data_IF_105678635924
#
_entry.id   IF_105678635924
#
_cell.length_a   1.000
_cell.length_b   1.000
_cell.length_c   1.000
_cell.angle_alpha   90.00
_cell.angle_beta   90.00
_cell.angle_gamma   90.00
#
_symmetry.space_group_name_H-M   'P 1'
#
loop_
_entity.id
_entity.type
_entity.pdbx_description
1 polymer ?
#
# COMPACT_ATOMS: atom_id res chain seq x y z
N UNK A 1 34.00 -12.70 -77.14
CA UNK A 1 33.47 -12.93 -76.05
C UNK A 1 32.09 -12.30 -76.53
N UNK A 2 31.14 -13.42 -76.78
CA UNK A 2 29.58 -13.51 -77.23
C UNK A 2 28.32 -12.39 -76.20
N UNK A 3 27.71 -11.41 -76.70
CA UNK A 3 27.23 -10.40 -75.72
C UNK A 3 26.27 -11.26 -74.33
N UNK A 4 26.18 -12.83 -74.55
CA UNK A 4 25.37 -13.38 -73.67
C UNK A 4 26.16 -13.18 -71.99
N UNK A 5 28.03 -13.89 -73.24
CA UNK A 5 28.62 -14.14 -71.62
C UNK A 5 29.29 -12.88 -70.55
N UNK A 6 29.35 -11.69 -71.79
CA UNK A 6 29.08 -10.23 -71.14
C UNK A 6 28.56 -10.29 -69.80
N UNK A 7 26.69 -10.30 -70.46
CA UNK A 7 25.98 -10.22 -69.46
C UNK A 7 26.10 -11.04 -68.33
N UNK A 8 26.47 -12.56 -68.26
CA UNK A 8 26.28 -13.25 -67.47
C UNK A 8 27.68 -12.47 -66.23
N UNK A 9 28.56 -12.39 -66.60
CA UNK A 9 29.46 -11.68 -65.82
C UNK A 9 29.29 -10.44 -64.96
N UNK A 10 28.90 -9.65 -65.73
CA UNK A 10 28.57 -8.29 -65.30
C UNK A 10 26.97 -8.70 -64.04
N UNK A 11 26.48 -9.39 -64.19
CA UNK A 11 25.03 -10.25 -63.58
C UNK A 11 26.03 -11.13 -62.43
N UNK A 12 26.80 -11.79 -62.47
CA UNK A 12 27.64 -12.71 -61.28
C UNK A 12 28.26 -11.36 -60.46
N UNK A 13 28.90 -10.19 -60.78
CA UNK A 13 30.03 -9.29 -60.08
C UNK A 13 28.82 -8.26 -59.62
N UNK A 14 27.04 -7.86 -59.71
CA UNK A 14 26.32 -7.39 -58.94
C UNK A 14 25.43 -8.76 -58.02
N UNK A 15 25.84 -9.77 -58.34
CA UNK A 15 25.29 -11.03 -57.58
C UNK A 15 26.15 -10.81 -56.45
N UNK A 16 27.42 -10.90 -56.61
CA UNK A 16 28.59 -10.88 -55.66
C UNK A 16 28.96 -9.70 -54.59
N UNK A 17 29.15 -8.25 -55.08
CA UNK A 17 28.77 -7.31 -54.74
C UNK A 17 27.19 -7.22 -53.58
N UNK A 18 26.31 -7.25 -54.27
CA UNK A 18 25.09 -7.37 -53.26
C UNK A 18 25.19 -8.57 -52.26
N UNK A 19 25.24 -9.65 -52.34
CA UNK A 19 26.18 -10.79 -51.16
C UNK A 19 26.56 -9.82 -50.04
N UNK A 20 28.15 -9.31 -50.65
CA UNK A 20 28.97 -8.46 -50.16
C UNK A 20 28.09 -7.22 -49.03
N UNK A 21 27.27 -6.82 -49.84
CA UNK A 21 26.42 -5.47 -49.31
C UNK A 21 25.57 -6.37 -47.98
N UNK A 22 24.81 -6.99 -47.99
CA UNK A 22 23.76 -8.13 -46.97
C UNK A 22 25.02 -8.49 -46.11
N UNK A 23 25.66 -8.95 -46.63
CA UNK A 23 26.87 -9.50 -44.92
C UNK A 23 27.22 -8.27 -43.99
N UNK A 24 27.86 -7.61 -44.88
CA UNK A 24 28.23 -5.77 -44.33
C UNK A 24 27.00 -5.07 -43.42
N UNK A 25 25.67 -5.32 -43.81
CA UNK A 25 24.49 -5.11 -43.43
C UNK A 25 24.35 -5.38 -41.95
N UNK A 26 23.81 -6.93 -42.13
CA UNK A 26 24.06 -7.71 -41.17
C UNK A 26 25.17 -7.52 -39.54
N UNK A 27 26.26 -7.45 -40.28
CA UNK A 27 27.20 -7.12 -39.36
C UNK A 27 27.27 -6.28 -38.57
N UNK A 28 26.84 -4.66 -39.35
CA UNK A 28 26.27 -3.84 -38.72
C UNK A 28 25.24 -3.38 -37.90
N UNK A 29 24.06 -4.28 -38.09
CA UNK A 29 23.09 -4.58 -37.38
C UNK A 29 23.51 -5.40 -36.15
N UNK A 30 24.23 -6.40 -36.41
CA UNK A 30 24.64 -7.12 -35.19
C UNK A 30 25.84 -5.88 -33.97
N UNK A 31 26.17 -4.95 -34.88
CA UNK A 31 27.37 -4.45 -33.92
C UNK A 31 26.34 -3.42 -33.62
N UNK A 32 25.41 -2.92 -33.89
CA UNK A 32 24.46 -1.86 -33.27
C UNK A 32 23.54 -2.48 -32.12
N UNK A 33 23.18 -3.93 -32.71
CA UNK A 33 22.34 -4.66 -31.21
C UNK A 33 23.44 -4.39 -29.96
N UNK A 34 24.94 -4.78 -30.51
CA UNK A 34 26.01 -4.92 -29.22
C UNK A 34 26.01 -3.31 -28.33
N UNK A 35 25.95 -2.39 -29.75
CA UNK A 35 26.11 -1.38 -28.63
C UNK A 35 24.79 -0.74 -28.01
N UNK A 36 23.59 -0.99 -28.61
CA UNK A 36 22.17 -0.59 -27.64
C UNK A 36 22.23 -1.99 -25.81
N UNK A 37 22.95 -3.02 -26.27
CA UNK A 37 23.06 -3.20 -24.91
C UNK A 37 24.03 -3.28 -24.30
N UNK A 38 25.10 -3.01 -24.29
CA UNK A 38 26.06 -2.49 -23.68
C UNK A 38 25.56 -0.94 -22.92
N UNK A 39 25.30 -0.10 -23.84
CA UNK A 39 24.61 1.00 -23.17
C UNK A 39 23.61 0.87 -22.25
N UNK A 40 22.64 -0.45 -22.10
CA UNK A 40 21.65 -0.27 -21.38
C UNK A 40 22.54 -1.19 -19.91
N UNK A 41 23.30 -2.18 -20.36
CA UNK A 41 24.06 -2.26 -19.05
C UNK A 41 24.85 -1.31 -18.18
N UNK A 42 25.67 -0.64 -19.04
CA UNK A 42 26.21 0.72 -18.60
C UNK A 42 25.28 2.09 -17.44
N UNK A 43 23.75 2.22 -18.48
CA UNK A 43 22.74 2.65 -17.25
C UNK A 43 22.86 1.84 -16.25
N UNK A 44 22.59 0.75 -16.29
CA UNK A 44 22.27 -0.35 -15.29
C UNK A 44 24.05 -0.31 -14.10
N UNK A 45 24.70 -0.17 -14.73
CA UNK A 45 25.88 0.42 -13.70
C UNK A 45 25.89 1.17 -13.48
N UNK A 46 25.64 2.12 -14.08
CA UNK A 46 25.69 3.99 -13.14
C UNK A 46 24.43 3.49 -12.28
N UNK A 47 23.30 2.96 -12.39
CA UNK A 47 22.16 3.10 -11.13
C UNK A 47 22.34 2.96 -10.25
N UNK A 48 23.10 1.53 -10.18
CA UNK A 48 24.25 0.66 -8.77
C UNK A 48 25.12 0.98 -8.39
N UNK A 49 25.82 2.13 -8.74
CA UNK A 49 27.20 2.73 -8.03
C UNK A 49 26.45 4.51 -7.74
N UNK A 50 24.94 4.88 -8.41
CA UNK A 50 24.57 5.70 -7.51
C UNK A 50 23.80 5.53 -6.36
N UNK A 51 23.52 4.10 -6.55
CA UNK A 51 22.66 3.62 -4.88
C UNK A 51 23.72 3.54 -4.31
N UNK A 52 24.89 2.59 -4.56
CA UNK A 52 25.97 2.52 -3.76
C UNK A 52 26.50 3.64 -3.03
N UNK A 53 27.06 4.81 -3.71
CA UNK A 53 27.40 6.29 -3.51
C UNK A 53 26.29 6.41 -2.20
N UNK A 54 24.94 6.82 -2.32
CA UNK A 54 23.97 7.73 -1.40
C UNK A 54 24.24 6.59 -0.49
N UNK A 55 24.43 4.89 -0.60
CA UNK A 55 24.34 4.55 0.76
C UNK A 55 25.62 4.57 1.41
N UNK A 56 26.57 4.85 1.01
CA UNK A 56 27.80 4.93 1.49
C UNK A 56 28.34 6.17 2.41
N UNK A 57 27.08 7.19 2.02
CA UNK A 57 26.95 8.58 2.48
C UNK A 57 26.09 8.31 3.34
N UNK A 58 25.05 7.72 4.07
CA UNK A 58 23.96 7.99 5.23
C UNK A 58 24.67 7.52 6.57
N UNK A 59 24.74 8.10 7.42
CA UNK A 59 24.95 8.36 8.51
C UNK A 59 24.41 6.80 9.47
N UNK A 60 23.06 6.79 9.26
CA UNK A 60 21.75 6.47 9.55
C UNK A 60 22.22 4.64 9.14
N UNK A 61 22.59 4.03 10.14
CA UNK A 61 22.84 2.48 9.66
C UNK A 61 21.37 1.68 9.67
N UNK A 62 20.56 2.15 10.74
CA UNK A 62 19.23 1.44 11.16
C UNK A 62 18.80 2.38 11.81
N UNK A 63 17.05 2.17 11.18
CA UNK A 63 15.96 2.97 11.97
C UNK A 63 14.77 2.04 12.32
N UNK A 64 14.53 1.69 13.34
CA UNK A 64 13.70 1.27 14.30
C UNK A 64 12.61 2.40 14.58
N UNK A 65 11.09 1.63 14.35
CA UNK A 65 9.91 2.46 15.39
C UNK A 65 9.25 1.46 15.52
N UNK A 66 9.08 1.55 17.20
CA UNK A 66 8.22 0.66 17.64
C UNK A 66 7.00 1.41 18.20
N UNK A 67 5.71 0.88 18.05
CA UNK A 67 4.79 1.27 19.14
C UNK A 67 3.76 0.48 20.35
N UNK A 68 4.11 0.96 21.38
CA UNK A 68 4.19 -0.06 22.66
C UNK A 68 3.15 0.65 23.52
N UNK A 69 2.25 -0.04 24.19
CA UNK A 69 1.45 0.09 25.77
C UNK A 69 0.85 1.12 25.39
N UNK A 70 -0.11 0.92 24.45
CA UNK A 70 -1.99 1.30 23.94
C UNK A 70 -2.40 1.86 25.08
N UNK A 71 -2.69 3.22 25.25
CA UNK A 71 -4.02 3.81 25.92
C UNK A 71 -5.12 3.92 25.62
N UNK A 72 -5.79 2.82 25.65
CA UNK A 72 -7.44 3.03 25.50
C UNK A 72 -8.32 4.28 25.90
N UNK A 73 -8.04 4.46 26.98
CA UNK A 73 -8.74 5.29 27.86
C UNK A 73 -8.69 6.78 27.37
N UNK A 74 -7.31 7.25 27.11
CA UNK A 74 -6.62 8.38 26.55
C UNK A 74 -6.68 8.63 24.83
N UNK A 75 -7.12 7.30 24.16
CA UNK A 75 -6.09 7.42 22.50
C UNK A 75 -5.27 7.76 22.29
N UNK A 76 -3.94 7.20 23.19
CA UNK A 76 -2.97 7.61 23.21
C UNK A 76 -2.08 5.83 22.78
N UNK A 77 -0.68 6.49 22.09
CA UNK A 77 0.36 5.08 22.67
C UNK A 77 1.76 5.56 22.56
N UNK A 78 2.51 4.51 23.00
CA UNK A 78 3.77 5.23 23.17
C UNK A 78 4.76 5.24 22.08
N UNK A 79 5.40 6.28 21.37
CA UNK A 79 6.31 5.55 20.44
C UNK A 79 7.61 5.68 19.91
N UNK A 80 8.42 4.82 20.04
CA UNK A 80 9.92 4.76 20.76
C UNK A 80 10.72 5.02 19.62
N UNK A 81 11.47 5.76 18.66
CA UNK A 81 11.90 5.47 17.57
C UNK A 81 13.88 5.55 17.95
N UNK A 82 13.86 4.12 17.23
CA UNK A 82 15.46 4.03 17.42
C UNK A 82 16.48 4.30 16.33
N UNK A 83 17.37 5.12 16.46
CA UNK A 83 18.58 5.46 15.49
C UNK A 83 20.03 5.09 15.64
N UNK A 84 20.45 3.60 15.00
CA UNK A 84 21.77 2.83 15.24
C UNK A 84 22.49 4.17 13.94
N UNK A 85 23.57 4.48 14.44
CA UNK A 85 24.66 5.12 13.61
C UNK A 85 25.61 4.50 13.44
N UNK A 86 26.53 4.97 12.24
CA UNK A 86 27.67 4.51 12.05
C UNK A 86 28.77 4.96 12.99
N UNK A 87 29.56 4.02 13.40
CA UNK A 87 30.22 3.88 14.27
C UNK A 87 31.21 5.45 14.97
N UNK A 88 31.71 6.22 13.98
CA UNK A 88 32.50 7.40 14.11
C UNK A 88 31.37 8.67 14.18
N UNK A 89 29.96 8.46 14.45
CA UNK A 89 29.22 9.38 15.34
C UNK A 89 28.92 8.64 17.02
N UNK A 90 29.19 7.82 17.39
CA UNK A 90 28.70 7.06 18.65
C UNK A 90 28.42 8.23 19.73
N UNK A 91 28.83 9.15 19.95
CA UNK A 91 28.87 10.23 21.05
C UNK A 91 28.65 11.26 20.94
N UNK A 92 27.81 11.68 19.57
CA UNK A 92 27.59 12.46 19.05
C UNK A 92 26.58 13.19 19.59
N UNK A 93 26.20 14.44 19.77
CA UNK A 93 25.06 14.99 20.26
C UNK A 93 23.82 14.85 18.83
N UNK A 94 22.95 13.84 18.61
CA UNK A 94 21.90 13.58 18.03
C UNK A 94 20.41 14.61 18.13
N UNK A 95 19.86 15.17 17.17
CA UNK A 95 18.47 15.72 17.27
C UNK A 95 17.92 15.22 15.88
N UNK A 96 16.61 14.79 16.05
CA UNK A 96 15.38 14.29 15.07
C UNK A 96 14.42 15.26 15.20
N UNK A 97 13.86 15.90 14.01
CA UNK A 97 12.53 16.80 13.55
C UNK A 97 11.57 15.62 13.30
N UNK A 98 10.76 15.83 14.72
CA UNK A 98 9.43 14.71 14.89
C UNK A 98 8.63 15.79 14.32
N UNK A 99 7.33 15.35 13.98
CA UNK A 99 6.62 16.40 13.05
C UNK A 99 6.48 17.83 13.06
N UNK A 100 7.91 17.97 12.39
CA UNK A 100 8.08 19.41 12.45
C UNK A 100 9.29 20.45 13.09
N UNK A 101 9.33 19.59 14.47
CA UNK A 101 10.04 19.92 15.68
C UNK A 101 11.08 19.34 15.46
N UNK A 102 11.98 20.00 16.04
CA UNK A 102 13.65 18.87 16.54
C UNK A 102 13.55 18.87 18.09
N UNK A 103 13.91 17.46 18.08
CA UNK A 103 13.90 16.77 19.31
C UNK A 103 15.41 16.04 19.87
N UNK A 104 15.78 16.25 21.37
CA UNK A 104 16.58 15.56 21.46
C UNK A 104 16.05 14.36 21.42
N UNK A 105 17.21 13.26 21.40
CA UNK A 105 17.60 11.90 21.78
C UNK A 105 18.55 11.64 22.81
N UNK A 106 18.22 10.36 23.21
CA UNK A 106 19.18 9.79 24.45
C UNK A 106 19.52 8.79 23.75
N UNK A 107 21.20 8.36 24.27
CA UNK A 107 22.05 7.49 23.98
C UNK A 107 21.74 6.34 24.63
N UNK A 108 21.46 5.04 24.31
CA UNK A 108 21.16 3.60 24.96
C UNK A 108 21.58 2.59 24.41
N UNK A 109 22.39 1.87 24.69
CA UNK A 109 22.95 0.51 24.15
C UNK A 109 23.17 0.52 22.50
N UNK A 110 23.61 2.05 22.27
CA UNK A 110 24.51 2.28 21.22
C UNK A 110 23.58 2.71 19.85
N UNK A 111 22.59 2.90 20.45
CA UNK A 111 21.11 3.79 19.58
C UNK A 111 20.78 4.73 19.80
N UNK A 112 20.49 5.71 19.28
CA UNK A 112 20.03 6.58 19.95
C UNK A 112 18.17 7.07 20.16
N UNK A 113 17.87 7.33 20.85
CA UNK A 113 16.18 6.96 21.20
C UNK A 113 15.65 8.53 21.20
N UNK A 114 14.55 8.26 20.73
CA UNK A 114 13.61 9.37 20.68
C UNK A 114 12.27 8.48 21.44
N UNK A 115 11.82 9.23 22.96
CA UNK A 115 10.35 8.44 22.98
C UNK A 115 9.28 9.87 23.04
N UNK A 116 8.29 9.06 22.55
CA UNK A 116 7.27 10.35 22.83
C UNK A 116 5.52 9.33 23.21
N UNK A 117 4.56 10.45 23.53
CA UNK A 117 3.34 9.81 23.75
C UNK A 117 2.47 10.43 22.47
N UNK A 118 1.70 9.52 21.41
CA UNK A 118 1.14 10.00 20.28
C UNK A 118 -0.76 9.45 20.44
N UNK A 119 -1.20 11.10 20.08
CA UNK A 119 -2.89 10.67 19.64
C UNK A 119 -2.29 9.08 18.45
N UNK A 120 -3.33 8.69 18.85
CA UNK A 120 -3.88 7.40 18.07
C UNK A 120 -4.39 7.80 16.58
N UNK A 121 -5.00 8.71 16.20
CA UNK A 121 -5.31 8.86 14.90
C UNK A 121 -4.45 10.06 14.25
N UNK A 122 -3.46 10.22 14.67
CA UNK A 122 -2.39 11.02 14.40
C UNK A 122 -1.28 10.25 13.27
N UNK A 123 -0.42 10.98 12.71
CA UNK A 123 0.32 10.71 11.67
C UNK A 123 1.75 11.15 12.44
N UNK A 124 2.51 10.19 12.23
CA UNK A 124 4.05 9.99 12.57
C UNK A 124 4.80 10.51 11.62
N UNK A 125 5.94 12.25 11.24
CA UNK A 125 6.64 12.45 10.38
C UNK A 125 8.21 12.56 10.93
N UNK A 126 8.60 11.37 10.54
CA UNK A 126 10.42 12.28 10.66
C UNK A 126 10.87 12.51 9.57
N UNK A 127 11.24 13.85 9.93
CA UNK A 127 12.24 14.61 8.82
C UNK A 127 13.33 14.29 8.69
N UNK A 128 14.21 15.74 9.06
CA UNK A 128 15.73 15.79 9.57
C UNK A 128 16.55 15.09 10.93
N UNK A 129 17.47 14.27 10.47
CA UNK A 129 18.44 14.04 11.63
C UNK A 129 19.72 14.76 11.67
N UNK A 130 20.05 15.41 12.53
CA UNK A 130 20.62 16.50 13.02
C UNK A 130 21.88 16.04 13.79
N UNK A 131 23.28 15.86 13.34
CA UNK A 131 24.25 15.12 14.10
C UNK A 131 25.69 16.29 14.29
N UNK A 132 25.97 16.42 15.54
CA UNK A 132 27.10 17.32 15.97
C UNK A 132 28.08 16.80 16.75
N UNK A 133 29.15 17.09 15.66
CA UNK A 133 30.67 16.20 16.82
C UNK A 133 31.27 17.69 16.71
N UNK A 134 31.88 17.87 18.03
CA UNK A 134 33.11 18.86 18.05
C UNK A 134 33.29 20.17 16.73
N UNK A 135 31.85 20.40 16.80
CA UNK A 135 32.01 21.81 15.51
C UNK A 135 31.26 21.26 14.50
N UNK A 136 31.25 20.52 13.82
CA UNK A 136 30.45 19.96 12.76
C UNK A 136 29.10 19.24 12.75
N UNK A 137 28.26 19.92 11.88
CA UNK A 137 26.74 19.43 11.95
C UNK A 137 26.57 18.65 10.58
N UNK A 138 26.26 17.57 10.85
CA UNK A 138 26.06 16.46 9.42
C UNK A 138 24.45 16.03 9.55
N UNK A 139 23.64 16.10 8.40
CA UNK A 139 22.09 16.01 8.16
C UNK A 139 21.77 15.11 7.45
N UNK A 140 20.91 14.51 7.62
CA UNK A 140 20.30 13.19 6.73
C UNK A 140 19.01 13.33 7.16
N UNK A 141 18.48 13.25 5.50
CA UNK A 141 16.78 13.17 5.36
C UNK A 141 15.94 11.61 5.99
N UNK A 142 15.71 11.64 7.16
CA UNK A 142 14.55 10.45 7.32
C UNK A 142 13.56 10.28 6.48
N UNK A 143 13.00 10.91 5.68
CA UNK A 143 11.83 10.82 4.93
C UNK A 143 10.59 10.05 4.89
N UNK A 144 9.97 10.30 6.50
CA UNK A 144 9.06 8.89 6.61
C UNK A 144 7.71 9.67 7.57
N UNK A 145 7.14 9.00 6.63
CA UNK A 145 5.52 9.26 6.98
C UNK A 145 4.60 7.83 7.49
N UNK A 146 3.82 7.89 9.10
CA UNK A 146 3.29 6.89 9.26
C UNK A 146 1.87 6.96 9.60
N UNK A 147 0.28 6.70 9.27
CA UNK A 147 -0.68 6.82 10.14
C UNK A 147 -0.16 5.89 11.35
N UNK A 148 -0.33 6.39 12.64
CA UNK A 148 -0.27 5.70 13.83
C UNK A 148 -1.32 4.72 14.25
N UNK A 149 -2.63 4.99 13.91
CA UNK A 149 -3.79 3.86 13.68
C UNK A 149 -3.56 2.70 12.58
N UNK A 150 -3.22 3.11 11.42
CA UNK A 150 -2.51 1.68 10.77
C UNK A 150 -1.44 1.20 11.36
N UNK A 151 -0.72 2.06 11.54
CA UNK A 151 0.20 0.80 12.48
C UNK A 151 -0.23 0.31 13.87
N UNK A 152 -0.33 0.95 14.60
CA UNK A 152 -0.93 0.04 15.63
C UNK A 152 -2.16 -0.60 15.71
N UNK A 153 -3.42 -0.12 14.96
CA UNK A 153 -4.44 -1.26 14.63
C UNK A 153 -4.51 -2.16 13.22
N UNK A 154 -3.74 -2.04 12.65
CA UNK A 154 -3.43 -2.52 11.40
C UNK A 154 -4.56 -1.85 10.29
N UNK A 155 -4.21 -2.74 9.76
CA UNK A 155 -5.04 -2.73 8.26
C UNK A 155 -6.18 -3.72 7.87
N UNK A 156 -7.53 -3.85 7.73
CA UNK A 156 -8.58 -4.75 8.11
C UNK A 156 -8.97 -4.85 6.52
N UNK A 157 -8.82 -5.96 5.69
CA UNK A 157 -8.99 -6.44 4.59
C UNK A 157 -9.85 -7.52 4.26
N UNK A 158 -11.13 -6.79 4.03
CA UNK A 158 -12.79 -7.55 4.36
C UNK A 158 -12.46 -8.18 2.47
N UNK A 159 -12.10 -9.35 2.26
CA UNK A 159 -12.78 -9.68 1.06
C UNK A 159 -13.77 -10.04 0.78
N UNK A 160 -14.64 -9.79 0.04
CA UNK A 160 -16.02 -10.84 -0.15
C UNK A 160 -16.07 -10.83 -1.42
N UNK A 161 -16.50 -12.01 -2.66
CA UNK A 161 -16.30 -12.56 -3.73
C UNK A 161 -17.86 -12.35 -3.63
N UNK A 162 -17.98 -10.72 -4.06
CA UNK A 162 -19.52 -10.33 -4.78
C UNK A 162 -19.54 -10.74 -5.88
N UNK A 163 -18.85 -11.18 -6.48
CA UNK A 163 -18.96 -11.77 -8.27
C UNK A 163 -20.66 -11.76 -8.99
N UNK A 164 -21.04 -11.72 -7.71
CA UNK A 164 -22.53 -11.83 -8.34
C UNK A 164 -23.55 -11.71 -7.05
N UNK A 165 -23.35 -10.32 -6.78
CA UNK A 165 -24.73 -10.29 -6.28
C UNK A 165 -25.60 -9.35 -6.95
N UNK A 166 -26.67 -10.69 -7.28
CA UNK A 166 -27.72 -11.03 -8.36
C UNK A 166 -28.66 -9.29 -8.00
N UNK A 167 -28.44 -8.28 -9.21
CA UNK A 167 -29.44 -7.46 -9.45
C UNK A 167 -30.61 -7.68 -9.82
N UNK A 168 -31.57 -8.52 -9.39
CA UNK A 168 -32.67 -8.48 -10.68
C UNK A 168 -33.97 -7.08 -10.59
N UNK A 169 -33.78 -6.95 -11.61
CA UNK A 169 -35.14 -5.81 -11.65
C UNK A 169 -36.32 -6.60 -12.05
N UNK A 170 -37.30 -6.21 -11.40
CA UNK A 170 -38.75 -6.58 -11.75
C UNK A 170 -39.40 -5.75 -12.55
N UNK A 171 -40.00 -6.48 -14.05
CA UNK A 171 -40.31 -6.13 -14.99
C UNK A 171 -42.04 -6.04 -14.71
N UNK A 172 -42.04 -5.05 -13.79
CA UNK A 172 -43.52 -4.14 -13.39
C UNK A 172 -43.58 -3.20 -12.19
N UNK A 173 -42.69 -2.07 -12.47
CA UNK A 173 -42.46 -0.86 -11.11
C UNK A 173 -41.30 -0.97 -10.21
N UNK A 174 -40.71 -0.21 -10.18
CA UNK A 174 -39.77 0.76 -9.47
C UNK A 174 -39.30 0.23 -8.16
N UNK A 175 -39.33 -1.61 -8.54
CA UNK A 175 -38.49 -1.99 -6.99
C UNK A 175 -37.49 -2.88 -7.82
N UNK A 176 -36.65 -2.70 -7.08
CA UNK A 176 -34.94 -3.56 -7.41
C UNK A 176 -34.89 -4.63 -6.32
N UNK A 177 -34.29 -5.71 -5.95
CA UNK A 177 -34.22 -6.81 -5.78
C UNK A 177 -32.26 -6.66 -5.62
N UNK A 178 -31.49 -7.04 -4.57
CA UNK A 178 -30.78 -7.16 -4.25
C UNK A 178 -30.43 -8.15 -3.67
N UNK A 179 -29.22 -9.43 -4.08
CA UNK A 179 -29.27 -10.47 -2.82
C UNK A 179 -27.97 -10.50 -2.56
N UNK A 180 -27.64 -10.51 -1.27
CA UNK A 180 -26.43 -10.94 -0.26
C UNK A 180 -26.16 -12.03 0.61
N UNK A 181 -25.52 -12.71 -0.32
CA UNK A 181 -25.08 -14.07 0.20
C UNK A 181 -23.33 -13.94 -0.37
N UNK A 182 -22.51 -14.46 0.43
CA UNK A 182 -21.18 -14.58 0.63
C UNK A 182 -20.23 -14.91 1.56
N UNK A 183 -18.87 -15.69 1.69
CA UNK A 183 -18.07 -15.71 2.97
C UNK A 183 -17.48 -14.30 2.79
N UNK A 184 -17.28 -14.43 4.07
CA UNK A 184 -16.02 -12.57 4.36
C UNK A 184 -14.84 -13.72 4.48
N UNK A 185 -14.21 -13.24 4.04
CA UNK A 185 -12.13 -13.53 4.23
C UNK A 185 -11.62 -12.28 5.30
N UNK A 186 -11.29 -12.17 5.70
CA UNK A 186 -10.30 -11.13 6.35
C UNK A 186 -8.90 -11.25 6.47
N UNK A 187 -8.16 -10.33 6.23
CA UNK A 187 -6.50 -10.26 6.59
C UNK A 187 -5.64 -9.35 6.87
N UNK A 188 -5.14 -9.43 7.68
CA UNK A 188 -4.31 -7.99 8.43
C UNK A 188 -3.27 -8.12 8.01
N UNK A 189 -2.98 -7.00 7.93
CA UNK A 189 -1.11 -6.71 7.62
C UNK A 189 -0.50 -6.02 8.77
N UNK A 190 0.17 -6.48 9.13
CA UNK A 190 0.81 -6.33 10.50
C UNK A 190 1.49 -7.08 11.36
N UNK A 191 2.24 -6.89 12.16
CA UNK A 191 2.81 -7.87 13.60
C UNK A 191 1.68 -8.51 14.00
N UNK A 192 0.21 -8.50 13.78
CA UNK A 192 -1.02 -8.66 14.95
C UNK A 192 -1.31 -9.89 13.94
N UNK A 193 -1.61 -10.84 15.00
CA UNK A 193 -2.30 -12.42 15.33
C UNK A 193 -3.07 -12.36 16.04
N UNK A 194 -3.98 -11.53 15.78
CA UNK A 194 -5.19 -11.30 16.66
C UNK A 194 -6.64 -11.47 16.13
N UNK A 195 -7.97 -11.98 16.17
CA UNK A 195 -9.30 -12.29 15.53
C UNK A 195 -9.88 -11.28 16.44
N UNK A 196 -10.69 -10.58 15.35
CA UNK A 196 -11.69 -9.54 15.43
C UNK A 196 -12.46 -10.09 16.70
N UNK A 197 -13.33 -9.18 17.52
CA UNK A 197 -14.53 -10.12 18.13
C UNK A 197 -15.08 -10.08 17.56
N UNK A 198 -15.64 -8.99 16.84
CA UNK A 198 -16.91 -9.54 15.94
C UNK A 198 -16.91 -8.70 14.91
N UNK A 199 -17.84 -9.21 13.45
CA UNK A 199 -17.68 -8.60 12.09
C UNK A 199 -19.32 -8.07 12.05
N UNK A 200 -19.82 -6.91 12.07
CA UNK A 200 -21.04 -7.08 11.93
C UNK A 200 -20.82 -6.40 9.74
N UNK A 201 -21.81 -7.21 9.52
CA UNK A 201 -22.21 -6.58 8.36
C UNK A 201 -23.84 -6.16 8.48
N UNK A 202 -23.78 -4.54 7.84
CA UNK A 202 -24.13 -3.54 8.07
C UNK A 202 -24.80 -2.64 6.99
N UNK A 203 -26.08 -2.65 6.57
CA UNK A 203 -26.88 -2.12 5.08
C UNK A 203 -27.58 -0.97 5.46
N UNK A 204 -27.10 0.26 5.16
CA UNK A 204 -27.86 1.65 5.44
C UNK A 204 -28.64 1.65 3.54
N UNK A 205 -29.83 2.25 4.08
CA UNK A 205 -31.03 3.12 2.74
C UNK A 205 -31.34 4.66 3.24
N UNK A 206 -30.43 5.21 2.10
CA UNK A 206 -30.97 6.53 2.43
C UNK A 206 -29.98 7.17 4.01
N UNK A 207 -28.89 6.85 3.83
CA UNK A 207 -28.21 6.95 5.40
C UNK A 207 -28.73 6.12 6.54
N UNK A 208 -29.81 5.47 6.55
CA UNK A 208 -30.41 4.96 7.64
C UNK A 208 -30.40 3.43 7.28
N UNK A 209 -29.81 2.98 9.02
CA UNK A 209 -29.56 1.22 9.11
C UNK A 209 -31.08 1.05 8.85
N UNK A 210 -30.90 -0.11 7.83
CA UNK A 210 -31.91 -0.75 7.41
C UNK A 210 -31.67 -2.33 7.75
N UNK A 211 -30.55 -2.90 8.40
CA UNK A 211 -30.48 -4.18 8.67
C UNK A 211 -28.95 -4.32 9.05
N UNK A 212 -28.81 -5.40 10.03
CA UNK A 212 -27.19 -5.83 10.84
C UNK A 212 -27.63 -7.09 10.94
N UNK A 213 -26.15 -7.60 10.86
CA UNK A 213 -25.95 -8.65 10.67
C UNK A 213 -24.35 -9.25 11.68
N UNK A 214 -24.83 -9.28 12.91
CA UNK A 214 -23.48 -9.77 13.81
C UNK A 214 -22.92 -11.45 13.04
N UNK A 215 -21.60 -11.32 12.72
CA UNK A 215 -21.01 -12.92 12.56
C UNK A 215 -19.72 -12.81 13.35
N UNK A 216 -19.91 -13.62 13.81
CA UNK A 216 -18.42 -14.82 14.55
C UNK A 216 -17.66 -15.04 13.86
N UNK A 217 -16.74 -14.32 13.88
CA UNK A 217 -15.51 -14.72 12.76
C UNK A 217 -14.57 -16.45 13.48
N UNK A 218 -14.62 -17.22 12.72
CA UNK A 218 -14.10 -18.68 12.88
C UNK A 218 -12.60 -18.53 12.44
N UNK A 219 -11.22 -18.46 13.35
CA UNK A 219 -10.14 -18.98 13.27
C UNK A 219 -9.96 -20.07 12.48
N UNK A 220 -9.34 -19.96 11.41
CA UNK A 220 -8.74 -20.71 10.35
C UNK A 220 -7.47 -21.26 10.28
N UNK A 221 -6.35 -20.17 10.92
CA UNK A 221 -4.87 -20.55 11.52
C UNK A 221 -4.89 -19.41 10.03
N UNK A 222 -3.57 -18.91 9.78
CA UNK A 222 -2.60 -18.04 9.08
C UNK A 222 -3.27 -16.47 8.91
N UNK A 223 -3.48 -15.87 9.84
CA UNK A 223 -4.13 -14.56 9.62
C UNK A 223 -5.34 -14.31 8.45
N UNK A 224 -5.88 -15.53 8.97
CA UNK A 224 -7.72 -15.63 7.59
C UNK A 224 -8.62 -15.89 8.86
N UNK A 225 -9.90 -15.52 8.81
CA UNK A 225 -11.07 -15.43 9.21
C UNK A 225 -12.20 -16.18 8.09
N UNK A 226 -12.77 -17.10 8.51
CA UNK A 226 -14.24 -17.06 7.69
C UNK A 226 -15.23 -17.07 8.55
N UNK A 227 -16.03 -15.78 8.01
CA UNK A 227 -17.95 -15.66 8.25
C UNK A 227 -18.47 -15.71 7.10
N UNK A 228 -19.71 -16.28 7.67
CA UNK A 228 -20.97 -16.23 6.16
C UNK A 228 -22.32 -15.38 6.56
N UNK A 229 -22.15 -14.60 5.49
CA UNK A 229 -23.61 -13.78 5.21
C UNK A 229 -24.51 -14.65 4.72
N UNK A 230 -25.53 -15.08 5.04
CA UNK A 230 -26.58 -16.10 4.62
C UNK A 230 -27.64 -15.36 3.49
N UNK A 231 -28.15 -15.57 2.33
CA UNK A 231 -28.58 -14.98 1.16
C UNK A 231 -29.65 -14.35 2.33
N UNK A 232 -29.45 -12.65 1.39
CA UNK A 232 -31.07 -12.08 1.86
C UNK A 232 -31.42 -11.13 0.53
N UNK A 233 -32.83 -11.68 0.55
CA UNK A 233 -33.07 -10.37 -1.01
C UNK A 233 -34.12 -9.26 -0.40
N UNK A 234 -32.82 -8.15 -0.42
CA UNK A 234 -33.49 -6.67 -0.12
C UNK A 234 -34.22 -6.11 -1.36
N UNK A 235 -35.21 -5.43 -1.22
CA UNK A 235 -36.09 -4.90 -1.89
C UNK A 235 -35.53 -3.39 -1.78
N UNK A 236 -35.53 -2.31 -3.16
CA UNK A 236 -35.08 -1.36 -2.77
C UNK A 236 -36.00 -0.52 -3.87
N UNK A 237 -35.99 0.82 -3.77
CA UNK A 237 -36.74 1.62 -4.82
C UNK A 237 -35.59 2.83 -5.44
N UNK A 238 -36.10 3.00 -6.68
CA UNK A 238 -35.41 3.78 -7.84
C UNK A 238 -35.20 5.31 -7.04
N UNK A 239 -33.68 5.82 -7.06
CA UNK A 239 -33.07 6.27 -6.49
C UNK A 239 -32.78 5.94 -4.93
N UNK A 240 -33.13 5.08 -4.06
CA UNK A 240 -32.72 4.65 -2.99
C UNK A 240 -30.65 4.75 -3.31
N UNK A 241 -30.36 5.62 -1.78
CA UNK A 241 -28.88 5.67 -1.40
C UNK A 241 -28.65 3.94 -0.89
N UNK A 242 -27.85 3.19 -1.63
CA UNK A 242 -27.62 1.89 -0.70
C UNK A 242 -26.11 1.92 -0.43
N UNK A 243 -25.79 1.65 0.57
CA UNK A 243 -24.25 1.57 1.47
C UNK A 243 -23.94 0.16 2.16
N UNK A 244 -23.11 -0.22 1.90
CA UNK A 244 -22.56 -1.68 2.73
C UNK A 244 -21.72 -1.62 3.53
N UNK A 245 -21.15 -1.70 4.57
CA UNK A 245 -20.17 -1.39 5.41
C UNK A 245 -20.29 -2.92 5.94
N UNK A 246 -18.97 -3.52 6.40
CA UNK A 246 -18.38 -4.22 7.33
C UNK A 246 -18.16 -3.48 8.61
N UNK A 247 -18.39 -3.37 10.08
CA UNK A 247 -18.17 -3.08 11.02
C UNK A 247 -17.30 -4.00 11.62
N UNK A 248 -15.88 -4.06 11.64
CA UNK A 248 -15.01 -4.54 12.76
C UNK A 248 -14.83 -4.36 13.84
N UNK A 249 -14.98 -4.86 14.71
CA UNK A 249 -14.29 -4.98 16.51
C UNK A 249 -13.19 -5.48 16.83
N UNK A 250 -12.26 -4.71 16.72
CA UNK A 250 -10.92 -5.23 17.45
C UNK A 250 -11.11 -5.18 18.74
N UNK A 251 -10.23 -5.74 19.43
CA UNK A 251 -9.65 -6.95 20.70
C UNK A 251 -10.02 -5.53 21.56
N UNK A 252 -9.58 -4.42 21.38
CA UNK A 252 -9.43 -2.75 21.96
C UNK A 252 -11.05 -2.07 21.87
N UNK A 253 -11.64 -2.50 21.36
CA UNK A 253 -12.98 -1.76 21.37
C UNK A 253 -13.22 -0.84 19.92
N UNK A 254 -12.04 -0.91 19.43
CA UNK A 254 -12.10 -0.38 18.25
C UNK A 254 -12.87 -0.52 17.17
N UNK A 255 -14.20 0.15 16.32
CA UNK A 255 -14.91 -0.33 15.65
C UNK A 255 -14.37 -0.18 14.04
N UNK A 256 -13.37 -0.69 13.18
CA UNK A 256 -13.12 -0.53 11.86
C UNK A 256 -14.37 -0.43 10.66
N UNK A 257 -14.66 0.77 10.49
CA UNK A 257 -16.26 0.52 9.65
C UNK A 257 -15.36 0.33 7.78
N UNK A 258 -15.00 -0.56 7.21
CA UNK A 258 -15.19 -0.79 5.66
C UNK A 258 -15.91 -0.63 4.99
N UNK A 259 -16.33 0.34 4.30
CA UNK A 259 -17.10 0.53 3.22
C UNK A 259 -17.12 -0.60 2.18
N UNK A 260 -17.99 -0.89 1.36
CA UNK A 260 -17.55 -2.15 0.51
C UNK A 260 -18.87 -2.35 -0.84
N UNK A 261 -19.73 -1.30 -0.70
CA UNK A 261 -20.40 -1.04 -1.96
C UNK A 261 -21.21 0.13 -1.61
N UNK A 262 -21.25 0.96 -2.85
CA UNK A 262 -22.58 2.53 -2.47
C UNK A 262 -22.91 2.00 -4.13
N UNK A 263 -24.11 2.45 -4.10
CA UNK A 263 -24.72 2.63 -5.08
C UNK A 263 -26.00 3.31 -5.25
N UNK A 264 -26.35 4.16 -6.20
CA UNK A 264 -27.96 4.66 -6.27
C UNK A 264 -28.64 3.57 -7.41
N UNK A 265 -29.42 3.38 -6.85
CA UNK A 265 -30.72 2.14 -7.58
C UNK A 265 -31.48 3.32 -8.86
N UNK A 266 -31.22 2.12 -9.58
CA UNK A 266 -31.71 2.66 -11.14
C UNK A 266 -30.44 3.43 -11.46
N UNK A 267 -29.21 3.53 -11.53
CA UNK A 267 -28.37 4.65 -11.77
C UNK A 267 -27.67 3.65 -11.87
N UNK A 268 -27.32 3.30 -13.78
CA UNK A 268 -26.29 2.19 -14.23
C UNK A 268 -24.87 2.66 -13.99
N UNK A 269 -24.35 3.62 -13.74
CA UNK A 269 -23.42 4.62 -13.92
C UNK A 269 -22.49 4.92 -12.62
N UNK A 270 -23.69 4.67 -11.62
CA UNK A 270 -22.96 4.74 -9.81
C UNK A 270 -22.15 4.06 -9.08
N UNK A 271 -22.00 2.74 -9.96
CA UNK A 271 -21.37 1.49 -9.72
C UNK A 271 -19.81 1.67 -8.73
N UNK A 272 -18.93 2.60 -9.46
CA UNK A 272 -17.99 2.45 -8.89
C UNK A 272 -16.95 3.62 -9.22
N UNK A 273 -17.48 5.06 -8.41
CA UNK A 273 -16.56 6.64 -8.28
C UNK A 273 -16.29 6.51 -6.87
N UNK A 274 -17.03 6.41 -5.65
CA UNK A 274 -16.65 6.57 -4.33
C UNK A 274 -15.53 5.80 -3.72
N UNK A 275 -14.31 6.73 -3.96
CA UNK A 275 -13.13 6.02 -2.86
C UNK A 275 -13.68 5.61 -1.58
N UNK A 276 -14.04 4.29 -1.73
CA UNK A 276 -14.28 3.75 -0.07
C UNK A 276 -13.76 3.83 0.61
N UNK A 277 -12.91 4.92 1.63
CA UNK A 277 -12.19 5.04 2.83
C UNK A 277 -12.57 3.84 3.71
N UNK A 278 -11.57 3.33 4.38
CA UNK A 278 -11.94 2.82 5.95
C UNK A 278 -11.29 3.51 6.71
N UNK A 279 -12.38 4.01 8.16
CA UNK A 279 -12.78 4.91 9.02
C UNK A 279 -12.81 4.15 10.22
N UNK A 280 -12.18 4.65 11.37
CA UNK A 280 -12.31 3.70 12.62
C UNK A 280 -13.17 4.76 13.55
N UNK A 281 -13.84 4.33 14.05
CA UNK A 281 -14.73 4.46 15.41
C UNK A 281 -14.00 4.11 16.55
N UNK A 282 -13.83 4.97 17.36
CA UNK A 282 -13.70 4.92 19.62
C UNK A 282 -14.56 4.09 19.89
N UNK A 283 -14.65 3.26 21.04
CA UNK A 283 -15.27 2.80 21.42
C UNK A 283 -16.64 3.61 22.41
N UNK A 284 -16.75 4.64 21.58
CA UNK A 284 -17.32 5.68 22.42
C UNK A 284 -18.46 5.68 20.77
N UNK A 285 -18.27 5.42 19.67
CA UNK A 285 -18.36 5.10 18.69
C UNK A 285 -18.45 6.77 17.72
N UNK A 286 -17.07 7.47 18.02
CA UNK A 286 -16.70 8.72 17.84
C UNK A 286 -15.74 8.24 16.14
N UNK A 287 -15.67 8.91 15.20
CA UNK A 287 -15.26 8.50 13.96
C UNK A 287 -13.48 9.45 14.66
N UNK A 288 -12.42 9.15 14.26
CA UNK A 288 -11.18 9.19 14.52
C UNK A 288 -10.33 9.15 13.16
#
# INVERSE_FOLDING_TARGET
MSKKVKIFFIALIVFLLYRGYLNLKNEIISLNDQIVNNNLRLSEIQSQLHQLKEGNKSILMKKDISFNNLNIENNTVECTVSLTLKRSFNNSKVLINVNGIEKNTELENGSYIYRDVLPINSNLKLGLLSIYNESVKEVENLNYEASVLNTVLGECYINVPWEYSFFEEKDKGDVFEMDFDGGIYTTFQGEWRKIPKKIDFVLLVNDREKYRHSIIPTDKGTNYMRGDIKSRKYKFLKNDRVLVNFEVEDEHGYIHVIPKLYRVIGDKDSSNKIELIQTVKDKNGNLI
#
